data_IF_115649210060
#
_entry.id   IF_115649210060
#
_cell.length_a   1.000
_cell.length_b   1.000
_cell.length_c   1.000
_cell.angle_alpha   90.00
_cell.angle_beta   90.00
_cell.angle_gamma   90.00
#
_symmetry.space_group_name_H-M   'P 1'
#
loop_
_entity.id
_entity.type
_entity.pdbx_description
1 polymer ?
#
# COMPACT_ATOMS: atom_id res chain seq x y z
N UNK A 1 -36.74 11.24 -2.70
CA UNK A 1 -36.27 10.34 -1.99
C UNK A 1 -34.95 10.82 -0.67
N UNK A 2 -35.48 10.87 0.48
CA UNK A 2 -34.50 11.75 1.40
C UNK A 2 -33.51 10.48 1.61
N UNK A 3 -31.94 10.23 1.60
CA UNK A 3 -31.18 9.71 1.70
C UNK A 3 -30.78 9.70 3.42
N UNK A 4 -31.29 8.95 4.00
CA UNK A 4 -30.65 8.98 5.43
C UNK A 4 -29.53 9.15 5.65
N UNK A 5 -29.27 10.64 6.42
CA UNK A 5 -28.19 11.04 6.60
C UNK A 5 -26.65 10.04 7.32
N UNK A 6 -27.27 8.99 7.85
CA UNK A 6 -26.83 8.39 8.84
C UNK A 6 -25.56 7.15 7.45
N UNK A 7 -25.90 6.85 6.43
CA UNK A 7 -25.87 5.87 5.61
C UNK A 7 -24.30 6.09 5.03
N UNK A 8 -24.16 7.90 4.29
CA UNK A 8 -22.87 8.36 4.24
C UNK A 8 -21.90 8.77 5.01
N UNK A 9 -22.19 8.48 6.12
CA UNK A 9 -21.23 8.70 7.53
C UNK A 9 -21.09 7.40 7.88
N UNK A 10 -21.61 6.30 7.86
CA UNK A 10 -21.23 4.63 8.31
C UNK A 10 -20.06 4.46 6.59
N UNK A 11 -20.69 5.12 5.57
CA UNK A 11 -19.83 4.34 4.73
C UNK A 11 -18.43 4.89 4.42
N UNK A 12 -18.34 7.04 5.42
CA UNK A 12 -17.47 7.07 4.99
C UNK A 12 -16.05 6.69 6.46
N UNK A 13 -17.14 6.62 7.51
CA UNK A 13 -16.11 5.76 8.27
C UNK A 13 -15.44 4.40 7.93
N UNK A 14 -16.24 3.90 7.56
CA UNK A 14 -15.79 2.40 6.81
C UNK A 14 -14.46 2.46 5.95
N UNK A 15 -14.54 3.32 4.83
CA UNK A 15 -13.52 3.74 4.25
C UNK A 15 -12.58 3.60 4.57
N UNK A 16 -12.62 4.73 5.52
CA UNK A 16 -11.48 5.23 6.36
C UNK A 16 -10.52 4.22 7.48
N UNK A 17 -11.50 3.55 7.73
CA UNK A 17 -11.18 2.47 8.63
C UNK A 17 -10.11 1.41 7.82
N UNK A 18 -10.71 1.24 6.69
CA UNK A 18 -10.22 0.34 5.49
C UNK A 18 -8.64 0.73 4.70
N UNK A 19 -8.96 2.30 4.43
CA UNK A 19 -7.70 2.46 4.19
C UNK A 19 -6.52 2.30 4.84
N UNK A 20 -6.84 2.93 6.22
CA UNK A 20 -6.14 3.10 7.56
C UNK A 20 -5.17 1.85 7.54
N UNK A 21 -5.99 0.76 7.64
CA UNK A 21 -5.84 -1.31 8.05
C UNK A 21 -5.09 -1.22 6.98
N UNK A 22 -5.60 -1.27 5.12
CA UNK A 22 -4.87 -1.23 4.05
C UNK A 22 -3.32 -1.05 3.65
N UNK A 23 -3.44 0.52 4.26
CA UNK A 23 -2.01 0.72 4.61
C UNK A 23 -0.95 0.50 5.81
N UNK A 24 -1.25 -0.02 6.60
CA UNK A 24 -0.63 -0.58 7.43
C UNK A 24 -0.33 -2.05 7.24
N UNK A 25 -0.93 -3.00 6.55
CA UNK A 25 -0.82 -4.03 6.26
C UNK A 25 -0.37 -3.91 4.48
N UNK A 26 -0.25 -3.28 4.30
CA UNK A 26 1.05 -2.96 3.04
C UNK A 26 2.25 -2.24 3.74
N UNK A 27 2.52 -2.08 4.63
CA UNK A 27 3.68 -1.50 5.12
C UNK A 27 4.16 -2.14 5.98
N UNK A 28 3.20 -3.43 6.89
CA UNK A 28 3.76 -4.54 7.60
C UNK A 28 4.53 -5.58 6.16
N UNK A 29 3.53 -5.84 5.13
CA UNK A 29 4.41 -6.50 4.07
C UNK A 29 4.57 -6.49 2.91
N UNK A 30 5.64 -5.19 3.15
CA UNK A 30 6.06 -3.86 2.33
C UNK A 30 7.04 -4.81 1.50
N UNK A 31 8.03 -5.95 2.03
CA UNK A 31 8.23 -6.80 1.39
C UNK A 31 8.01 -7.73 0.25
N UNK A 32 7.20 -8.50 1.00
CA UNK A 32 6.68 -9.23 -0.22
C UNK A 32 5.92 -8.60 -1.26
N UNK A 33 5.09 -7.21 -0.87
CA UNK A 33 4.67 -6.37 -1.92
C UNK A 33 5.75 -6.22 -2.60
N UNK A 34 6.83 -5.53 -2.93
CA UNK A 34 8.37 -5.41 -3.26
C UNK A 34 8.18 -6.54 -4.43
N UNK A 35 8.73 -7.41 -3.76
CA UNK A 35 9.09 -8.84 -4.39
C UNK A 35 7.84 -8.48 -5.50
N UNK A 36 6.46 -8.93 -5.43
CA UNK A 36 5.75 -9.02 -6.35
C UNK A 36 5.67 -7.99 -7.49
N UNK A 37 6.05 -6.69 -7.14
CA UNK A 37 6.09 -5.35 -8.09
C UNK A 37 7.28 -6.09 -8.82
N UNK A 38 8.31 -6.44 -8.39
CA UNK A 38 9.23 -7.01 -9.25
C UNK A 38 9.19 -7.46 -10.10
N UNK A 39 8.49 -8.92 -9.30
CA UNK A 39 8.42 -9.90 -10.35
C UNK A 39 7.35 -9.91 -11.81
N UNK A 40 6.37 -8.63 -11.32
CA UNK A 40 5.45 -8.51 -12.54
C UNK A 40 5.84 -7.68 -13.40
N UNK A 41 6.90 -6.47 -12.72
CA UNK A 41 7.52 -5.67 -13.75
C UNK A 41 8.62 -6.62 -14.68
N UNK A 42 9.13 -7.72 -14.32
CA UNK A 42 10.60 -8.63 -14.75
C UNK A 42 12.10 -8.26 -14.19
N UNK A 43 12.07 -9.08 -13.15
CA UNK A 43 13.59 -8.72 -12.30
C UNK A 43 14.33 -8.17 -12.92
N UNK A 44 14.73 -8.43 -14.46
CA UNK A 44 15.88 -8.01 -15.22
C UNK A 44 15.95 -6.14 -15.73
N UNK A 45 14.32 -6.19 -15.51
CA UNK A 45 13.65 -4.77 -15.97
C UNK A 45 13.47 -3.51 -14.93
N UNK A 46 13.74 -4.33 -13.49
CA UNK A 46 13.29 -3.69 -12.39
C UNK A 46 14.65 -3.43 -11.56
N UNK A 47 15.69 -4.53 -11.83
CA UNK A 47 16.84 -4.27 -10.97
C UNK A 47 18.33 -4.24 -11.72
N UNK A 48 17.71 -4.38 -12.81
CA UNK A 48 18.92 -4.56 -14.14
C UNK A 48 19.40 -6.12 -14.15
N UNK A 49 19.71 -6.93 -14.99
CA UNK A 49 20.18 -8.41 -15.53
C UNK A 49 21.42 -8.34 -14.91
N UNK A 50 22.31 -7.84 -15.28
CA UNK A 50 23.72 -7.78 -14.50
C UNK A 50 23.22 -8.29 -12.51
N UNK A 51 22.35 -7.81 -12.42
CA UNK A 51 21.74 -8.26 -10.27
C UNK A 51 21.01 -9.36 -10.51
N UNK A 52 20.19 -10.18 -11.36
CA UNK A 52 19.38 -11.50 -11.26
C UNK A 52 20.34 -12.19 -11.66
N UNK A 53 20.49 -13.34 -10.72
CA UNK A 53 21.39 -14.56 -11.09
C UNK A 53 19.81 -15.78 -10.70
N UNK A 54 19.67 -16.26 -11.89
CA UNK A 54 19.42 -17.61 -12.06
C UNK A 54 19.95 -18.71 -11.84
N UNK A 55 19.42 -19.55 -10.52
CA UNK A 55 19.73 -21.22 -10.12
C UNK A 55 19.37 -21.88 -11.15
N UNK A 56 19.97 -22.97 -10.74
CA UNK A 56 19.81 -24.26 -11.37
C UNK A 56 18.46 -24.93 -10.70
N UNK A 57 17.71 -24.45 -9.76
CA UNK A 57 16.71 -25.12 -8.90
C UNK A 57 15.23 -23.76 -9.53
N UNK A 58 15.64 -22.80 -10.54
CA UNK A 58 14.36 -22.82 -11.24
C UNK A 58 14.38 -21.15 -9.74
N UNK A 59 14.90 -20.65 -8.91
CA UNK A 59 15.11 -19.46 -7.99
C UNK A 59 15.62 -18.12 -8.59
N UNK A 60 15.09 -17.15 -8.11
CA UNK A 60 16.55 -16.17 -8.80
C UNK A 60 16.81 -15.40 -7.17
N UNK A 61 18.00 -15.03 -7.65
CA UNK A 61 18.80 -14.67 -6.34
C UNK A 61 18.81 -12.88 -6.90
N UNK A 62 17.78 -12.20 -6.00
CA UNK A 62 18.66 -10.39 -6.27
C UNK A 62 19.40 -9.81 -5.94
N UNK A 63 20.43 -9.29 -6.46
CA UNK A 63 21.12 -8.46 -5.94
C UNK A 63 21.64 -7.45 -5.70
N UNK A 64 20.71 -6.05 -6.32
CA UNK A 64 20.89 -4.94 -6.16
C UNK A 64 19.54 -4.34 -4.85
N UNK A 65 20.54 -4.22 -3.48
CA UNK A 65 20.05 -4.13 -2.77
C UNK A 65 18.79 -2.34 -3.02
N UNK A 66 19.75 -1.58 -3.50
CA UNK A 66 19.73 0.13 -3.69
C UNK A 66 18.39 -0.50 -4.81
N UNK A 67 18.36 -0.96 -5.86
CA UNK A 67 17.27 -0.56 -6.39
C UNK A 67 15.95 -1.65 -5.88
N UNK A 68 16.16 -2.72 -5.12
CA UNK A 68 15.36 -2.79 -3.66
C UNK A 68 14.84 -2.00 -2.93
N UNK A 69 15.54 -1.35 -2.26
CA UNK A 69 15.19 -0.30 -1.43
C UNK A 69 14.20 0.97 -2.21
N UNK A 70 14.38 1.19 -3.24
CA UNK A 70 13.87 2.18 -4.37
C UNK A 70 12.44 1.50 -4.31
N UNK A 71 12.31 0.21 -4.87
CA UNK A 71 11.12 -0.16 -4.75
C UNK A 71 10.02 -0.19 -3.79
N UNK A 72 10.80 -0.61 -2.90
CA UNK A 72 10.19 -0.58 -1.39
C UNK A 72 9.64 0.70 -0.53
N UNK A 73 10.47 1.87 -1.41
CA UNK A 73 10.18 2.99 -0.92
C UNK A 73 9.05 3.65 -1.14
N UNK A 74 8.64 3.26 -2.24
CA UNK A 74 7.37 3.59 -3.34
C UNK A 74 5.93 2.78 -2.92
N UNK A 75 6.36 1.27 -2.06
CA UNK A 75 5.47 0.72 -1.35
C UNK A 75 5.05 1.37 -0.50
N UNK A 76 5.87 2.11 0.23
CA UNK A 76 6.15 2.66 1.81
C UNK A 76 5.02 4.11 1.61
N UNK A 77 5.45 4.98 0.29
CA UNK A 77 4.51 5.67 0.59
C UNK A 77 3.18 5.97 0.03
N UNK A 78 2.78 4.46 -0.71
CA UNK A 78 1.67 4.26 -1.04
C UNK A 78 0.81 4.02 -0.09
N UNK A 79 1.59 3.16 1.09
CA UNK A 79 0.61 2.71 2.49
C UNK A 79 1.15 4.16 3.29
N UNK A 80 1.70 4.51 3.35
CA UNK A 80 1.70 6.24 4.14
C UNK A 80 0.54 7.29 3.80
N UNK A 81 0.17 6.99 2.43
CA UNK A 81 -0.56 7.89 1.69
C UNK A 81 -1.83 7.19 1.88
N UNK A 82 -2.30 5.79 1.99
CA UNK A 82 -3.18 5.31 2.43
C UNK A 82 -3.94 5.48 3.94
N UNK A 83 -2.41 5.52 4.76
CA UNK A 83 -2.81 5.96 6.41
C UNK A 83 -3.55 7.36 6.42
N UNK A 84 -2.84 8.28 5.85
CA UNK A 84 -2.72 9.78 6.02
C UNK A 84 -4.59 9.83 5.15
N UNK A 85 -5.19 9.42 4.29
CA UNK A 85 -6.22 9.76 3.39
C UNK A 85 -6.95 8.95 4.15
N UNK A 86 -7.38 7.81 4.81
CA UNK A 86 -8.04 6.88 6.25
C UNK A 86 -8.07 7.61 7.13
N UNK A 87 -6.92 8.27 7.64
CA UNK A 87 -6.95 9.14 9.20
C UNK A 87 -7.79 10.61 8.64
N UNK A 88 -7.27 10.91 7.74
CA UNK A 88 -8.61 12.40 7.61
C UNK A 88 -9.85 12.30 7.18
N UNK A 89 -10.02 10.97 6.60
CA UNK A 89 -11.48 10.49 6.80
C UNK A 89 -12.18 10.08 7.80
N UNK A 90 -11.20 9.54 8.86
CA UNK A 90 -12.30 9.48 10.00
C UNK A 90 -12.24 10.39 10.79
N UNK A 91 -10.95 11.40 11.07
CA UNK A 91 -10.91 12.84 11.40
C UNK A 91 -12.93 13.71 10.84
N UNK A 92 -13.03 13.76 9.82
CA UNK A 92 -13.70 14.32 9.30
C UNK A 92 -15.53 13.55 9.73
N UNK A 93 -15.44 12.45 9.25
CA UNK A 93 -16.56 11.92 9.96
C UNK A 93 -17.25 11.85 11.24
N UNK A 94 -15.69 11.97 12.29
CA UNK A 94 -15.98 12.45 13.64
C UNK A 94 -16.66 13.68 13.81
N UNK A 95 -15.73 14.47 13.51
CA UNK A 95 -15.97 16.33 13.49
C UNK A 95 -17.10 16.50 12.83
N UNK A 96 -18.19 15.81 12.10
CA UNK A 96 -19.11 15.94 11.34
C UNK A 96 -20.28 15.76 12.41
N UNK A 97 -19.97 14.31 13.55
CA UNK A 97 -20.95 14.20 14.61
C UNK A 97 -21.11 14.84 15.69
N UNK A 98 -20.01 15.74 16.09
CA UNK A 98 -20.01 16.87 17.28
C UNK A 98 -21.29 17.98 16.61
N UNK A 99 -21.40 18.28 15.69
CA UNK A 99 -21.86 19.27 15.13
C UNK A 99 -23.58 19.49 14.70
N UNK A 100 -23.91 18.25 14.99
CA UNK A 100 -25.31 17.28 14.98
C UNK A 100 -26.15 16.96 16.06
#
# INVERSE_FOLDING_TARGET
MILNPIIPRILGSLVGLLSTIGGLVLLWGSEDAMQVLIHWIGEERALGASFVIRQADGSTLLTNPGAMVRWMSLIWVVGLSQIAAGVSLLKRSATKARHE
#
